data_IF_108026575902
#
_entry.id   IF_108026575902
#
_cell.length_a   1.000
_cell.length_b   1.000
_cell.length_c   1.000
_cell.angle_alpha   90.00
_cell.angle_beta   90.00
_cell.angle_gamma   90.00
#
_symmetry.space_group_name_H-M   'P 1'
#
loop_
_entity.id
_entity.type
_entity.pdbx_description
1 polymer ?
#
# COMPACT_ATOMS: atom_id res chain seq x y z
N UNK A 1 -46.02 -6.99 -73.87
CA UNK A 1 -45.25 -7.65 -73.38
C UNK A 1 -43.64 -7.22 -73.04
N UNK A 2 -44.00 -5.77 -72.11
CA UNK A 2 -42.81 -5.57 -71.50
C UNK A 2 -42.66 -4.65 -70.44
N UNK A 3 -43.47 -5.23 -69.35
CA UNK A 3 -43.19 -4.58 -67.65
C UNK A 3 -42.72 -5.74 -66.79
N UNK A 4 -42.64 -7.32 -67.02
CA UNK A 4 -42.49 -8.45 -66.59
C UNK A 4 -40.80 -8.65 -66.50
N UNK A 5 -40.23 -8.02 -67.38
CA UNK A 5 -38.60 -8.08 -67.35
C UNK A 5 -37.60 -6.77 -66.42
N UNK A 6 -39.05 -5.87 -66.45
CA UNK A 6 -38.12 -4.68 -65.79
C UNK A 6 -37.97 -4.78 -64.06
N UNK A 7 -39.48 -5.66 -63.84
CA UNK A 7 -39.62 -5.83 -62.01
C UNK A 7 -38.36 -6.90 -61.72
N UNK A 8 -38.27 -7.82 -62.62
CA UNK A 8 -36.88 -9.05 -62.36
C UNK A 8 -35.37 -8.53 -62.56
N UNK A 9 -35.33 -7.31 -63.93
CA UNK A 9 -34.17 -6.48 -63.30
C UNK A 9 -33.53 -5.80 -62.04
N UNK A 10 -34.97 -5.22 -61.25
CA UNK A 10 -34.78 -4.31 -60.31
C UNK A 10 -34.50 -4.89 -58.99
N UNK A 11 -35.18 -6.18 -58.96
CA UNK A 11 -34.85 -6.72 -57.72
C UNK A 11 -33.10 -7.86 -57.78
N UNK A 12 -33.10 -8.11 -58.81
CA UNK A 12 -31.48 -8.87 -59.13
C UNK A 12 -31.03 -7.42 -58.65
N UNK A 13 -30.37 -6.34 -59.40
CA UNK A 13 -29.82 -5.54 -59.14
C UNK A 13 -29.68 -4.96 -57.55
N UNK A 14 -31.08 -4.82 -56.87
CA UNK A 14 -31.51 -4.73 -55.34
C UNK A 14 -30.44 -5.57 -54.54
N UNK A 15 -30.82 -6.57 -54.89
CA UNK A 15 -29.77 -8.07 -54.16
C UNK A 15 -28.33 -7.92 -54.61
N UNK A 16 -28.11 -7.56 -55.52
CA UNK A 16 -26.60 -7.40 -55.85
C UNK A 16 -26.03 -6.07 -54.50
N UNK A 17 -27.05 -5.05 -54.75
CA UNK A 17 -26.32 -3.80 -53.83
C UNK A 17 -26.60 -4.64 -52.52
N UNK A 18 -27.35 -5.31 -52.05
CA UNK A 18 -27.68 -6.39 -50.48
C UNK A 18 -26.23 -7.23 -50.31
N UNK A 19 -25.37 -7.73 -51.23
CA UNK A 19 -24.60 -8.52 -51.39
C UNK A 19 -23.33 -7.69 -51.41
N UNK A 20 -23.31 -6.79 -51.93
CA UNK A 20 -21.91 -5.87 -52.17
C UNK A 20 -22.15 -5.52 -50.65
N UNK A 21 -22.64 -4.55 -50.35
CA UNK A 21 -23.11 -3.97 -48.92
C UNK A 21 -22.70 -4.52 -47.34
N UNK A 22 -22.88 -5.76 -47.90
CA UNK A 22 -22.93 -7.07 -46.78
C UNK A 22 -21.02 -7.42 -46.86
N UNK A 23 -20.49 -7.40 -47.67
CA UNK A 23 -18.93 -7.53 -48.23
C UNK A 23 -18.62 -6.28 -47.71
N UNK A 24 -18.89 -5.28 -48.22
CA UNK A 24 -17.84 -4.11 -47.70
C UNK A 24 -17.85 -4.22 -46.22
N UNK A 25 -19.34 -3.90 -45.86
CA UNK A 25 -19.41 -4.36 -44.12
C UNK A 25 -18.52 -5.55 -43.92
N UNK A 26 -18.48 -6.17 -43.91
CA UNK A 26 -17.48 -7.15 -43.35
C UNK A 26 -16.07 -7.02 -43.71
N UNK A 27 -15.89 -6.40 -44.60
CA UNK A 27 -14.15 -6.19 -44.84
C UNK A 27 -13.62 -5.06 -44.32
N UNK A 28 -14.91 -4.00 -43.64
CA UNK A 28 -14.72 -3.45 -43.08
C UNK A 28 -14.52 -3.21 -41.82
N UNK A 29 -14.94 -4.69 -41.14
CA UNK A 29 -14.84 -5.23 -39.61
C UNK A 29 -13.61 -6.45 -39.46
N UNK A 30 -13.17 -6.76 -40.63
CA UNK A 30 -11.94 -7.27 -40.94
C UNK A 30 -10.70 -6.57 -40.85
N UNK A 31 -10.98 -5.03 -41.15
CA UNK A 31 -9.90 -4.05 -41.05
C UNK A 31 -9.59 -3.06 -39.72
N UNK A 32 -10.67 -3.76 -39.07
CA UNK A 32 -10.71 -3.04 -37.68
C UNK A 32 -10.27 -4.30 -36.60
N UNK A 33 -9.93 -5.54 -37.28
CA UNK A 33 -9.23 -7.19 -36.44
C UNK A 33 -7.85 -7.13 -36.44
N UNK A 34 -7.13 -5.94 -37.30
CA UNK A 34 -5.54 -5.38 -37.50
C UNK A 34 -5.04 -4.66 -36.68
N UNK A 35 -5.97 -3.91 -36.15
CA UNK A 35 -4.78 -3.26 -34.81
C UNK A 35 -3.89 -3.49 -34.73
N UNK A 36 -2.69 -3.54 -34.86
CA UNK A 36 -1.56 -4.22 -34.52
C UNK A 36 -1.07 -3.97 -32.79
N UNK A 37 -1.70 -4.46 -31.54
CA UNK A 37 -1.37 -4.22 -30.50
C UNK A 37 -0.01 -4.18 -30.04
N UNK A 38 0.82 -3.25 -30.04
CA UNK A 38 2.32 -2.87 -29.81
C UNK A 38 2.26 -2.90 -28.34
N UNK A 39 2.76 -3.94 -27.70
CA UNK A 39 3.18 -4.14 -26.55
C UNK A 39 4.32 -3.34 -26.30
N UNK A 40 4.77 -2.14 -25.48
CA UNK A 40 5.73 -1.94 -25.20
C UNK A 40 6.85 -2.67 -24.54
N UNK A 41 7.98 -3.25 -24.54
CA UNK A 41 8.92 -3.91 -24.12
C UNK A 41 9.10 -2.82 -23.21
N UNK A 42 8.92 -3.58 -21.40
CA UNK A 42 9.61 -2.99 -20.43
C UNK A 42 10.89 -3.59 -20.41
N UNK A 43 12.25 -3.25 -20.27
CA UNK A 43 13.14 -2.92 -20.21
C UNK A 43 13.71 -2.58 -18.81
N UNK A 44 14.10 -4.19 -17.97
CA UNK A 44 14.49 -3.81 -16.80
C UNK A 44 16.11 -4.61 -16.01
N UNK A 45 16.70 -3.63 -15.53
CA UNK A 45 17.92 -4.59 -14.64
C UNK A 45 18.03 -5.27 -13.97
N UNK A 46 18.22 -6.17 -13.45
CA UNK A 46 17.72 -7.22 -12.79
C UNK A 46 18.85 -6.76 -11.78
N UNK A 47 18.43 -6.52 -10.21
CA UNK A 47 19.72 -6.29 -8.87
C UNK A 47 20.10 -6.99 -8.29
N UNK A 48 19.63 -7.59 -7.46
CA UNK A 48 19.54 -8.52 -6.08
C UNK A 48 20.26 -7.92 -5.40
N UNK A 49 20.32 -6.83 -4.99
CA UNK A 49 21.28 -6.49 -3.86
C UNK A 49 20.23 -6.41 -2.60
N UNK A 50 20.83 -6.12 -1.34
CA UNK A 50 20.64 -6.44 -0.38
C UNK A 50 20.46 -4.63 -0.03
N UNK A 51 19.03 -4.12 0.88
CA UNK A 51 19.29 -2.57 1.16
C UNK A 51 17.72 -2.80 2.08
N UNK A 52 18.29 -1.78 3.09
CA UNK A 52 17.12 -1.43 4.44
C UNK A 52 16.15 -0.49 3.44
N UNK A 53 14.96 -1.05 3.94
CA UNK A 53 13.58 -0.38 3.58
C UNK A 53 13.11 -0.23 4.88
N UNK A 54 13.03 1.59 5.16
CA UNK A 54 12.03 1.85 6.10
C UNK A 54 10.60 2.47 5.55
N UNK A 55 9.19 2.52 6.04
CA UNK A 55 8.36 2.68 5.73
C UNK A 55 7.41 3.36 6.94
N UNK A 56 6.64 4.62 6.62
CA UNK A 56 6.40 5.20 7.70
C UNK A 56 4.56 5.29 7.33
N UNK A 57 4.63 5.07 8.43
CA UNK A 57 2.54 4.35 7.96
C UNK A 57 1.65 6.28 8.28
N UNK A 58 0.52 5.81 7.50
CA UNK A 58 -0.05 7.09 7.56
C UNK A 58 -1.09 7.59 8.78
N UNK A 59 -0.71 7.93 9.60
CA UNK A 59 -0.85 7.92 11.14
C UNK A 59 -0.34 6.96 11.95
N UNK A 60 -0.70 6.59 13.03
CA UNK A 60 -0.10 5.48 14.14
C UNK A 60 -0.83 4.69 14.39
N UNK A 61 0.01 3.36 14.25
CA UNK A 61 -0.91 2.05 13.75
C UNK A 61 -0.28 1.79 15.78
N UNK A 62 -2.00 1.31 16.35
CA UNK A 62 -2.45 0.54 17.63
C UNK A 62 -1.89 -1.10 17.29
N UNK A 63 -0.79 -1.06 18.26
CA UNK A 63 -0.19 -2.52 17.94
C UNK A 63 -0.30 -3.56 19.37
N UNK A 64 -0.77 -2.47 20.84
CA UNK A 64 -0.97 -3.05 21.77
C UNK A 64 -1.53 -2.10 22.31
N UNK A 65 -2.39 -2.46 23.90
CA UNK A 65 -2.84 -2.17 24.86
C UNK A 65 -2.06 -2.47 26.28
N UNK A 66 -1.92 -1.38 27.12
CA UNK A 66 -1.73 -2.22 28.20
C UNK A 66 -2.39 -1.29 29.39
N UNK A 67 -2.61 -1.92 31.20
CA UNK A 67 -3.23 -0.64 31.44
C UNK A 67 -2.28 0.25 32.37
N UNK A 68 -3.05 1.04 32.86
CA UNK A 68 -2.02 2.09 33.53
C UNK A 68 -2.57 2.03 34.78
N UNK A 69 -1.74 2.27 35.70
CA UNK A 69 -2.37 2.42 37.25
C UNK A 69 -3.88 1.35 37.60
N UNK A 70 -3.48 0.11 36.98
CA UNK A 70 -4.56 -0.59 37.26
C UNK A 70 -5.85 -0.39 36.46
N UNK A 71 -6.22 0.63 35.57
CA UNK A 71 -7.07 1.24 34.39
C UNK A 71 -6.96 0.59 33.06
N UNK A 72 -7.42 0.18 32.31
CA UNK A 72 -7.36 -0.10 31.12
C UNK A 72 -8.27 0.76 30.22
N UNK A 73 -7.28 1.87 29.83
CA UNK A 73 -7.95 2.85 28.90
C UNK A 73 -8.50 2.30 27.68
N UNK A 74 -7.74 1.41 26.92
CA UNK A 74 -8.42 1.10 25.70
C UNK A 74 -9.49 0.07 25.82
N UNK A 75 -9.92 -0.33 26.48
CA UNK A 75 -11.01 -1.47 26.57
C UNK A 75 -12.25 -0.44 27.21
N UNK A 76 -12.07 0.79 28.61
CA UNK A 76 -12.99 1.73 28.45
C UNK A 76 -13.38 2.42 27.60
N UNK A 77 -12.94 2.94 26.69
CA UNK A 77 -13.49 3.89 24.94
C UNK A 77 -13.20 3.27 24.33
N UNK A 78 -13.03 1.76 24.31
CA UNK A 78 -13.09 0.58 23.08
C UNK A 78 -12.24 0.97 21.80
N UNK A 79 -10.91 1.43 21.99
CA UNK A 79 -9.54 1.56 21.22
C UNK A 79 -9.46 -0.24 21.11
N UNK A 80 -8.69 -0.60 20.38
CA UNK A 80 -8.65 -1.77 19.44
C UNK A 80 -7.60 -2.25 19.15
N UNK A 81 -6.23 -2.98 18.91
CA UNK A 81 -5.38 -3.11 18.02
C UNK A 81 -5.89 -3.03 16.21
N UNK A 82 -5.18 -3.18 15.67
CA UNK A 82 -4.96 -2.32 14.43
C UNK A 82 -5.81 -1.13 14.14
N UNK A 83 -6.28 -0.09 14.88
CA UNK A 83 -6.91 0.90 14.83
C UNK A 83 -5.89 1.85 14.37
N UNK A 84 -5.91 3.02 13.67
CA UNK A 84 -5.00 3.73 12.97
C UNK A 84 -5.25 4.98 13.81
N UNK A 85 -4.83 5.62 14.33
CA UNK A 85 -5.15 7.41 14.96
C UNK A 85 -4.54 8.20 13.87
N UNK A 86 -5.23 8.81 12.98
CA UNK A 86 -4.75 9.82 12.21
C UNK A 86 -4.76 11.24 12.85
N UNK A 87 -5.96 11.43 14.34
CA UNK A 87 -5.54 12.62 14.17
C UNK A 87 -5.73 12.82 16.07
N UNK A 88 -5.12 13.75 16.19
CA UNK A 88 -5.47 13.87 17.98
C UNK A 88 -5.74 15.59 18.15
N UNK A 89 -7.14 15.40 18.82
CA UNK A 89 -7.87 16.79 18.89
C UNK A 89 -7.51 17.75 17.68
N UNK A 90 -8.44 16.98 16.56
CA UNK A 90 -8.36 17.59 15.09
C UNK A 90 -6.86 18.27 14.33
N UNK A 91 -5.73 18.03 15.19
CA UNK A 91 -4.50 17.44 14.91
C UNK A 91 -4.21 16.48 13.90
N UNK A 92 -3.81 16.61 12.62
CA UNK A 92 -2.57 15.15 12.66
C UNK A 92 -1.60 14.97 13.23
N UNK A 93 -1.66 13.61 13.43
CA UNK A 93 -0.11 13.11 14.08
C UNK A 93 0.49 12.00 13.22
N UNK A 94 1.46 11.93 13.88
CA UNK A 94 2.43 11.26 12.52
C UNK A 94 3.65 10.65 13.38
N UNK A 95 4.03 11.37 14.47
CA UNK A 95 5.19 10.39 15.63
C UNK A 95 4.31 9.90 16.95
N UNK A 96 4.78 8.89 17.43
CA UNK A 96 4.88 8.21 18.48
C UNK A 96 5.17 9.41 19.37
N UNK A 97 6.45 10.03 19.69
CA UNK A 97 6.26 11.74 20.31
C UNK A 97 5.41 12.47 20.48
N UNK A 98 4.96 12.66 19.33
CA UNK A 98 4.25 13.96 19.67
C UNK A 98 2.90 13.37 19.81
N UNK A 99 2.54 12.15 19.33
CA UNK A 99 1.34 11.57 20.23
C UNK A 99 1.40 11.42 21.66
N UNK A 100 2.62 11.17 22.63
CA UNK A 100 3.11 10.75 23.75
C UNK A 100 3.07 12.57 24.67
N UNK A 101 3.28 13.10 24.28
CA UNK A 101 3.17 14.55 24.39
C UNK A 101 2.45 15.38 24.50
N UNK A 102 1.10 14.99 23.32
CA UNK A 102 -0.10 15.92 23.26
C UNK A 102 -0.95 14.54 24.26
N UNK A 103 -0.81 13.82 24.50
CA UNK A 103 -1.52 13.07 25.52
C UNK A 103 -1.33 13.31 27.33
N UNK A 104 0.08 13.76 27.21
CA UNK A 104 0.63 14.52 28.89
C UNK A 104 0.10 15.57 28.55
N UNK A 105 -0.27 16.52 27.51
CA UNK A 105 -0.66 17.87 27.99
C UNK A 105 -1.34 18.24 28.28
N UNK A 106 -2.73 17.41 28.21
CA UNK A 106 -4.24 16.74 27.72
C UNK A 106 -4.75 15.96 28.67
N UNK A 107 -4.19 16.52 30.21
CA UNK A 107 -5.40 15.22 31.03
C UNK A 107 -6.53 15.05 31.55
N UNK A 108 -7.62 16.37 31.31
CA UNK A 108 -8.75 16.54 30.60
C UNK A 108 -9.47 15.43 29.86
N UNK A 109 -8.58 15.14 28.95
CA UNK A 109 -8.74 14.23 27.82
C UNK A 109 -8.47 14.85 26.53
N UNK A 110 -8.56 13.51 25.36
CA UNK A 110 -8.48 13.50 23.91
C UNK A 110 -9.16 13.16 23.06
N UNK A 111 -9.39 13.89 22.27
CA UNK A 111 -10.13 13.69 20.66
C UNK A 111 -9.11 13.14 20.08
N UNK A 112 -9.05 11.68 19.88
CA UNK A 112 -8.76 10.89 18.87
C UNK A 112 -9.54 10.44 17.48
N UNK A 113 -9.17 10.98 16.58
CA UNK A 113 -10.05 10.10 15.03
C UNK A 113 -9.08 9.36 14.93
N UNK A 114 -9.80 7.75 14.94
CA UNK A 114 -9.43 6.93 14.20
C UNK A 114 -10.15 6.17 12.74
N UNK A 115 -8.85 5.67 12.25
CA UNK A 115 -9.79 4.61 11.02
C UNK A 115 -9.60 3.10 11.86
N UNK A 116 -11.02 2.70 11.53
CA UNK A 116 -10.73 1.24 11.62
C UNK A 116 -11.64 0.36 10.52
N UNK A 117 -10.96 -0.58 10.13
CA UNK A 117 -11.67 -1.25 8.58
C UNK A 117 -12.67 0.16 7.85
N UNK A 118 -11.65 1.40 6.63
CA UNK A 118 -12.34 1.96 6.13
C UNK A 118 -13.51 2.85 6.96
N UNK A 119 -13.51 2.77 8.45
CA UNK A 119 -14.56 3.77 9.03
C UNK A 119 -13.92 4.84 9.61
N UNK A 120 -14.29 6.00 9.71
CA UNK A 120 -14.20 7.13 10.42
C UNK A 120 -14.09 7.01 11.79
N UNK A 121 -13.81 6.74 12.82
CA UNK A 121 -14.59 6.83 14.32
C UNK A 121 -13.97 7.61 15.30
N UNK A 122 -14.77 8.44 16.16
CA UNK A 122 -14.55 9.83 16.88
C UNK A 122 -14.09 8.78 18.38
N UNK A 123 -13.34 8.84 18.93
CA UNK A 123 -13.19 8.46 20.64
C UNK A 123 -12.49 10.13 21.47
N UNK A 124 -13.49 10.32 22.38
CA UNK A 124 -12.81 10.68 23.35
C UNK A 124 -12.40 9.99 24.53
N UNK A 125 -10.90 10.20 24.53
CA UNK A 125 -10.56 9.60 25.90
C UNK A 125 -10.21 10.63 26.49
N UNK A 126 -9.78 9.57 28.38
CA UNK A 126 -8.95 10.80 29.42
C UNK A 126 -7.92 9.59 29.49
N UNK A 127 -6.92 10.07 29.54
CA UNK A 127 -5.51 9.49 29.86
C UNK A 127 -5.54 9.73 31.03
N UNK A 128 -4.91 8.56 32.17
CA UNK A 128 -4.48 8.03 32.98
C UNK A 128 -3.21 8.23 33.61
N UNK A 129 -2.83 8.94 34.85
CA UNK A 129 -1.63 9.46 35.63
C UNK A 129 -0.71 8.17 35.92
N UNK A 130 -0.18 7.76 34.83
CA UNK A 130 1.35 6.78 35.56
C UNK A 130 1.87 7.41 36.74
N UNK A 131 2.33 6.41 36.95
CA UNK A 131 3.78 6.20 38.21
C UNK A 131 4.71 7.12 38.44
N UNK A 132 5.09 7.21 37.07
CA UNK A 132 6.23 8.43 36.63
C UNK A 132 5.52 9.68 37.12
N UNK A 133 4.38 9.73 36.80
CA UNK A 133 3.97 11.26 36.65
C UNK A 133 3.31 12.07 35.31
N UNK A 134 3.49 10.86 34.43
CA UNK A 134 3.22 10.87 32.86
C UNK A 134 1.37 10.75 32.43
N UNK A 135 0.71 11.32 31.88
CA UNK A 135 -0.65 10.81 31.66
C UNK A 135 -0.57 9.80 30.27
N UNK A 136 -0.85 8.46 30.60
CA UNK A 136 -0.98 7.97 29.59
C UNK A 136 -2.18 7.51 29.20
N UNK A 137 -2.46 7.10 27.86
CA UNK A 137 -3.74 5.78 27.49
C UNK A 137 -3.48 4.39 27.45
N UNK A 138 -2.24 4.11 27.69
CA UNK A 138 -1.88 2.80 27.62
C UNK A 138 -1.97 2.17 26.52
N UNK A 139 -1.86 2.62 25.56
CA UNK A 139 -1.74 2.45 23.78
C UNK A 139 -0.04 2.13 23.70
N UNK A 140 0.42 1.15 22.99
CA UNK A 140 1.40 0.40 21.71
C UNK A 140 1.16 1.14 20.21
N UNK A 141 1.64 2.24 20.24
CA UNK A 141 1.86 2.83 18.81
C UNK A 141 2.66 2.82 18.26
N UNK A 142 2.73 2.39 16.92
CA UNK A 142 3.72 2.84 15.65
C UNK A 142 3.74 3.32 14.55
N UNK A 143 4.61 4.21 14.31
CA UNK A 143 4.46 5.65 13.49
C UNK A 143 5.54 4.57 11.94
N UNK A 144 6.40 3.69 12.11
CA UNK A 144 7.25 3.16 10.99
C UNK A 144 8.13 2.20 11.08
N UNK A 145 8.06 1.77 10.51
CA UNK A 145 8.66 -0.18 10.48
C UNK A 145 10.37 0.34 9.56
N UNK A 146 11.36 -0.62 10.19
CA UNK A 146 12.54 -1.10 9.15
C UNK A 146 12.99 -1.73 8.96
N UNK A 147 13.64 -2.64 8.15
CA UNK A 147 13.97 -3.80 7.79
C UNK A 147 14.94 -4.23 6.52
N UNK A 148 15.49 -5.28 6.31
CA UNK A 148 16.51 -5.77 5.63
C UNK A 148 15.66 -6.06 4.01
N UNK A 149 15.51 -5.47 2.69
CA UNK A 149 15.11 -6.43 1.84
C UNK A 149 16.26 -6.34 0.53
N UNK A 150 15.86 -6.88 -0.53
CA UNK A 150 16.43 -7.43 -1.39
C UNK A 150 15.64 -6.53 -3.17
N UNK A 151 16.44 -5.85 -3.64
CA UNK A 151 15.81 -4.77 -4.59
C UNK A 151 15.91 -6.03 -5.87
N UNK A 152 14.62 -6.05 -6.61
CA UNK A 152 14.36 -7.34 -7.75
C UNK A 152 15.09 -6.30 -9.05
N UNK A 153 14.51 -5.53 -9.43
CA UNK A 153 15.02 -5.14 -10.13
C UNK A 153 14.73 -3.38 -10.51
N UNK A 154 15.27 -3.22 -11.50
CA UNK A 154 15.88 -1.24 -11.52
C UNK A 154 15.49 -1.00 -13.55
N UNK A 155 14.11 -0.15 -13.20
CA UNK A 155 13.45 0.54 -15.12
C UNK A 155 14.55 1.74 -15.29
N UNK A 156 15.81 1.65 -16.04
CA UNK A 156 16.23 2.40 -16.55
C UNK A 156 15.48 3.81 -16.80
N UNK A 157 14.27 3.96 -17.76
CA UNK A 157 13.59 4.37 -18.37
C UNK A 157 12.87 5.32 -17.49
N UNK A 158 12.18 5.03 -16.75
CA UNK A 158 11.41 6.07 -15.75
C UNK A 158 12.12 5.88 -13.98
N UNK A 159 12.82 5.30 -13.78
CA UNK A 159 13.74 5.08 -12.75
C UNK A 159 12.55 4.41 -11.83
N UNK A 160 12.15 3.69 -11.75
CA UNK A 160 11.15 2.99 -11.08
C UNK A 160 12.19 1.24 -10.71
N UNK A 161 11.74 1.09 -9.67
CA UNK A 161 11.88 0.13 -9.23
C UNK A 161 10.88 -0.93 -8.45
N UNK A 162 11.25 -2.20 -8.30
CA UNK A 162 10.61 -3.05 -7.37
C UNK A 162 11.51 -3.84 -6.45
N UNK A 163 11.10 -4.53 -5.15
CA UNK A 163 11.67 -5.05 -4.55
C UNK A 163 10.81 -6.05 -3.80
N UNK A 164 11.87 -6.93 -2.88
CA UNK A 164 11.23 -7.78 -1.69
C UNK A 164 10.11 -9.23 -3.13
N UNK A 165 8.99 -8.84 -3.23
CA UNK A 165 8.34 -9.87 -4.11
C UNK A 165 7.09 -10.56 -3.14
N UNK A 166 7.30 -9.58 -1.97
CA UNK A 166 5.87 -9.53 -1.07
C UNK A 166 5.85 -8.45 -0.43
N UNK A 167 4.39 -8.41 0.32
CA UNK A 167 4.27 -7.68 0.97
C UNK A 167 5.01 -6.87 2.29
N UNK A 168 5.43 -5.92 2.75
CA UNK A 168 5.55 -5.24 4.40
C UNK A 168 4.59 -5.85 5.10
N UNK A 169 4.43 -6.45 6.26
CA UNK A 169 3.18 -6.66 7.59
C UNK A 169 3.96 -6.02 8.54
N UNK A 170 3.08 -5.78 9.57
CA UNK A 170 3.24 -5.13 10.55
C UNK A 170 3.14 -6.56 11.34
N UNK A 171 4.60 -6.78 12.17
CA UNK A 171 5.00 -8.01 13.23
C UNK A 171 3.98 -8.21 13.82
N UNK A 172 3.18 -7.22 14.97
CA UNK A 172 2.04 -7.49 16.15
C UNK A 172 0.82 -7.81 15.23
N UNK A 173 0.41 -7.41 14.08
CA UNK A 173 -1.08 -7.53 13.92
C UNK A 173 -0.99 -8.33 12.06
N UNK A 174 0.29 -8.73 11.71
CA UNK A 174 0.28 -9.37 10.57
C UNK A 174 -0.48 -8.68 8.92
N UNK A 175 -1.04 -7.75 9.22
CA UNK A 175 -1.63 -7.02 8.31
C UNK A 175 -0.76 -6.08 7.17
N UNK A 176 -0.72 -5.76 5.94
CA UNK A 176 -0.02 -5.17 5.42
C UNK A 176 -0.19 -3.87 5.90
N UNK A 177 1.61 -2.54 5.62
CA UNK A 177 1.53 -1.97 6.19
C UNK A 177 0.92 -0.78 5.24
N UNK A 178 0.03 -0.03 5.61
CA UNK A 178 -0.04 1.48 4.37
C UNK A 178 0.82 2.07 4.32
N UNK A 179 1.60 2.48 3.13
CA UNK A 179 2.52 3.53 2.91
C UNK A 179 1.93 4.91 2.89
N UNK A 180 1.90 5.78 4.11
CA UNK A 180 2.40 7.17 3.36
C UNK A 180 3.62 7.40 3.22
N UNK A 181 4.63 7.40 3.16
CA UNK A 181 6.08 7.40 2.80
C UNK A 181 7.06 6.46 2.80
N UNK A 182 8.06 6.10 2.14
CA UNK A 182 8.93 5.16 2.59
C UNK A 182 10.38 5.30 1.84
N UNK A 183 11.53 4.86 2.52
CA UNK A 183 12.53 4.97 1.60
C UNK A 183 13.36 3.56 1.51
N UNK A 184 14.24 3.38 0.33
CA UNK A 184 15.53 2.52 0.17
C UNK A 184 16.38 2.98 0.57
N UNK A 185 17.41 2.11 1.26
CA UNK A 185 18.49 2.86 2.19
C UNK A 185 19.53 1.98 1.70
N UNK A 186 20.96 2.34 1.61
CA UNK A 186 21.87 1.58 1.83
C UNK A 186 22.66 0.77 3.16
N UNK A 187 22.46 -0.46 2.54
CA UNK A 187 22.41 -1.56 3.82
C UNK A 187 24.02 -2.03 3.67
N UNK A 188 24.82 -2.00 4.66
CA UNK A 188 25.60 -2.74 4.95
C UNK A 188 25.42 -4.62 5.70
N UNK A 189 25.61 -5.78 5.60
CA UNK A 189 25.12 -6.77 6.35
C UNK A 189 26.14 -7.04 6.85
N UNK A 190 25.90 -7.00 7.85
CA UNK A 190 27.12 -7.25 9.27
C UNK A 190 27.25 -8.99 9.64
N UNK A 191 25.94 -9.77 9.81
CA UNK A 191 25.59 -10.80 10.16
C UNK A 191 25.08 -12.19 9.21
N UNK A 192 24.92 -12.66 9.22
CA UNK A 192 24.00 -14.18 8.56
C UNK A 192 23.81 -15.28 9.92
N UNK A 193 22.60 -15.08 10.45
CA UNK A 193 22.09 -16.20 11.25
C UNK A 193 21.71 -17.62 10.52
N UNK A 194 22.32 -18.13 10.37
CA UNK A 194 21.79 -19.99 9.21
C UNK A 194 20.38 -20.58 10.26
N UNK A 195 19.66 -20.76 9.21
CA UNK A 195 18.32 -21.27 9.69
C UNK A 195 18.61 -22.62 9.85
N UNK A 196 17.36 -23.33 10.97
CA UNK A 196 17.97 -24.25 11.61
C UNK A 196 16.46 -24.98 11.23
N UNK A 197 15.95 -26.37 11.13
CA UNK A 197 14.28 -26.84 11.67
C UNK A 197 13.53 -25.61 12.51
N UNK A 198 13.11 -25.48 12.37
CA UNK A 198 11.74 -24.31 13.52
C UNK A 198 12.35 -23.01 13.18
N UNK A 199 13.49 -22.45 13.47
CA UNK A 199 14.11 -21.59 13.11
C UNK A 199 15.02 -20.79 12.40
N UNK A 200 13.60 -19.58 11.59
CA UNK A 200 14.09 -19.65 9.76
C UNK A 200 15.76 -18.58 10.28
N UNK A 201 16.35 -18.26 9.26
CA UNK A 201 17.62 -17.65 8.73
C UNK A 201 17.23 -15.72 9.50
N UNK A 202 18.21 -15.55 9.56
CA UNK A 202 18.14 -13.83 9.83
C UNK A 202 19.09 -13.31 9.10
N UNK A 203 18.97 -12.56 8.50
CA UNK A 203 20.26 -10.90 8.30
C UNK A 203 20.48 -10.04 9.04
N UNK A 204 21.05 -9.51 9.48
CA UNK A 204 21.64 -8.46 10.43
C UNK A 204 22.51 -7.91 9.70
N UNK A 205 21.81 -6.27 9.55
CA UNK A 205 22.97 -5.29 8.51
C UNK A 205 22.29 -3.99 9.49
N UNK A 206 23.26 -2.79 8.89
CA UNK A 206 23.39 -1.51 9.44
C UNK A 206 22.59 -0.50 8.10
N UNK A 207 22.05 0.50 8.42
CA UNK A 207 22.06 1.53 7.06
C UNK A 207 22.53 2.54 7.45
N UNK A 208 23.34 3.16 6.36
CA UNK A 208 23.89 4.52 6.66
C UNK A 208 23.22 5.55 6.72
N UNK A 209 21.78 5.70 6.45
CA UNK A 209 20.93 6.84 6.46
C UNK A 209 20.95 7.04 5.23
N UNK A 210 21.46 6.89 4.03
CA UNK A 210 21.44 7.18 2.45
C UNK A 210 20.50 7.20 1.74
N UNK A 211 19.48 7.72 1.29
CA UNK A 211 18.56 7.12 0.46
C UNK A 211 18.55 7.23 -0.63
N UNK A 212 18.39 5.99 -1.57
CA UNK A 212 18.86 5.75 -2.76
C UNK A 212 17.33 5.18 -3.90
N UNK A 213 16.16 5.47 -2.96
CA UNK A 213 14.76 5.28 -3.62
C UNK A 213 13.76 5.25 -2.77
N UNK A 214 12.40 5.91 -2.97
CA UNK A 214 11.49 6.19 -2.71
C UNK A 214 10.99 5.00 -2.86
N UNK A 215 9.76 4.66 -1.73
CA UNK A 215 8.90 3.99 -1.97
C UNK A 215 7.59 4.36 -1.59
N UNK A 216 6.92 4.68 -2.92
CA UNK A 216 5.48 4.65 -2.98
C UNK A 216 4.37 4.01 -2.67
N UNK A 217 4.62 2.10 -3.27
CA UNK A 217 3.69 1.43 -2.78
C UNK A 217 4.16 -0.04 -2.10
N UNK A 218 3.55 -0.16 -1.27
CA UNK A 218 3.70 -1.52 -0.76
C UNK A 218 2.37 -2.32 -0.88
N UNK A 219 2.43 -3.82 -1.67
CA UNK A 219 1.57 -4.49 -1.73
C UNK A 219 1.52 -6.00 -1.55
N UNK A 220 1.07 -6.69 -2.23
CA UNK A 220 1.11 -8.36 -1.64
C UNK A 220 2.39 -9.11 -2.03
N UNK A 221 2.79 -8.39 -3.59
CA UNK A 221 3.18 -9.31 -4.85
C UNK A 221 4.58 -7.80 -4.28
N UNK A 222 4.86 -6.64 -3.58
CA UNK A 222 6.17 -6.55 -3.50
C UNK A 222 5.89 -5.04 -2.71
N UNK A 223 7.31 -4.03 -3.00
CA UNK A 223 7.01 -2.70 -2.82
C UNK A 223 7.70 -2.25 -3.90
N UNK A 224 7.29 -0.69 -4.20
CA UNK A 224 7.17 -0.04 -6.05
C UNK A 224 8.07 1.31 -5.91
N UNK A 225 8.55 1.55 -6.15
CA UNK A 225 9.04 3.27 -6.61
C UNK A 225 10.05 4.01 -7.39
#
# INVERSE_FOLDING_TARGET
MSNFGKFKCRKAVNNLKKVSCKIVVFLLLNLCIFTSVYADEIKVVPIGKAVGVKIYTDGLLVVGTSEVNGENVSKKYGIKINDRIEKINNQLINSTEEFSKTVNENPSGVALSIKRDNQDILINAVPVLSEDNIYRLGLWVRDSTAGIGTVTYYNPQNNSFAALGHGINDIDTGNILSVKSGNILNCDILSVSKSSKGHPGEINGAFDGNTIGNISINSQIGIYG
#
